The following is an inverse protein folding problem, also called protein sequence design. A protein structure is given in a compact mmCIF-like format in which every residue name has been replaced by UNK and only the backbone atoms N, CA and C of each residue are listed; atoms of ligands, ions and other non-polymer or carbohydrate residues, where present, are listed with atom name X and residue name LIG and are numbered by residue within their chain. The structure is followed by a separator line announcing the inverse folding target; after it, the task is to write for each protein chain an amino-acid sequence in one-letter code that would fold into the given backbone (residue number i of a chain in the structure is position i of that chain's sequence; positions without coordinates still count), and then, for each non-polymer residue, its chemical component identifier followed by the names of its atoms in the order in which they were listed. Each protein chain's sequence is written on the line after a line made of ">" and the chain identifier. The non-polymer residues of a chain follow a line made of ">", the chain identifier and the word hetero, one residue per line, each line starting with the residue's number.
data_IF_838836392268
#
_entry.id   IF_838836392268
#
_cell.length_a   1.000
_cell.length_b   1.000
_cell.length_c   1.000
_cell.angle_alpha   90.00
_cell.angle_beta   90.00
_cell.angle_gamma   90.00
#
_symmetry.space_group_name_H-M   'P 1'
#
loop_
_entity.id
_entity.type
_entity.pdbx_description
1 polymer ?
#
# COMPACT_ATOMS: atom_id res chain seq x y z
N UNK A 1 -5.06 -23.65 0.22
CA UNK A 1 -6.32 -23.57 0.72
C UNK A 1 -7.67 -23.56 -0.04
N UNK A 2 -8.70 -24.18 0.48
CA UNK A 2 -9.80 -24.58 -0.28
C UNK A 2 -10.35 -23.40 -0.86
N UNK A 3 -10.91 -23.40 -1.47
CA UNK A 3 -11.59 -22.87 -3.09
C UNK A 3 -13.04 -21.94 -2.46
N UNK A 4 -13.27 -22.84 -1.56
CA UNK A 4 -14.95 -22.35 -0.63
C UNK A 4 -14.39 -21.15 0.55
N UNK A 5 -13.51 -20.94 0.56
CA UNK A 5 -12.56 -20.17 1.95
C UNK A 5 -12.62 -19.11 0.76
N UNK A 6 -11.62 -19.10 -0.02
CA UNK A 6 -11.66 -17.86 -0.76
C UNK A 6 -13.00 -16.61 -1.45
N UNK A 7 -14.15 -17.72 -1.61
CA UNK A 7 -15.20 -17.51 -1.93
C UNK A 7 -15.57 -16.42 -0.88
N UNK A 8 -15.71 -16.76 0.12
CA UNK A 8 -16.30 -16.53 1.42
C UNK A 8 -16.64 -14.95 1.48
N UNK A 9 -17.91 -14.54 1.37
CA UNK A 9 -18.00 -12.56 1.60
C UNK A 9 -17.62 -11.96 2.57
N UNK A 10 -16.78 -12.29 3.94
CA UNK A 10 -15.83 -11.96 4.66
C UNK A 10 -14.21 -12.08 4.20
N UNK A 11 -13.94 -13.05 3.54
CA UNK A 11 -12.70 -13.15 3.62
C UNK A 11 -12.15 -12.08 2.94
N UNK A 12 -11.09 -11.44 4.08
CA UNK A 12 -10.64 -10.28 3.68
C UNK A 12 -9.35 -10.09 2.74
N UNK A 13 -8.58 -11.52 2.73
CA UNK A 13 -7.37 -11.46 1.65
C UNK A 13 -7.61 -11.84 0.58
N UNK A 14 -8.68 -12.01 -0.45
CA UNK A 14 -9.55 -12.15 -1.66
C UNK A 14 -9.14 -10.63 -2.12
N UNK A 15 -8.11 -10.78 -3.31
CA UNK A 15 -7.91 -9.72 -3.79
C UNK A 15 -8.50 -8.45 -4.02
N UNK A 16 -8.26 -7.45 -3.94
CA UNK A 16 -9.03 -6.09 -4.26
C UNK A 16 -10.03 -5.56 -3.12
N UNK A 17 -10.21 -7.00 -2.19
CA UNK A 17 -11.71 -6.95 -1.54
C UNK A 17 -11.37 -5.51 -0.19
N UNK A 18 -10.17 -5.31 0.06
CA UNK A 18 -10.13 -4.13 0.75
C UNK A 18 -10.72 -2.97 0.50
N UNK A 19 -10.23 -2.55 -0.46
CA UNK A 19 -10.72 -1.37 -1.97
C UNK A 19 -12.08 -1.25 -1.70
N UNK A 20 -12.90 -2.70 -2.16
CA UNK A 20 -14.13 -2.92 -2.58
C UNK A 20 -15.03 -2.61 -1.28
N UNK A 21 -14.45 -3.07 -0.37
CA UNK A 21 -15.79 -3.34 1.12
C UNK A 21 -15.49 -2.41 2.12
N UNK A 22 -14.08 -1.77 2.05
CA UNK A 22 -13.56 -1.19 3.18
C UNK A 22 -13.61 0.99 2.31
N UNK A 23 -12.46 0.88 1.45
CA UNK A 23 -12.03 2.10 0.75
C UNK A 23 -13.02 2.79 -0.08
N UNK A 24 -13.68 2.23 -0.86
CA UNK A 24 -15.12 2.42 -1.91
C UNK A 24 -16.13 3.11 -0.96
N UNK A 25 -16.32 2.24 0.39
CA UNK A 25 -17.53 3.22 1.11
C UNK A 25 -16.97 4.13 1.74
N UNK A 26 -15.83 4.35 2.02
CA UNK A 26 -15.50 5.37 2.69
C UNK A 26 -15.43 6.68 1.46
N UNK A 27 -15.10 6.91 0.76
CA UNK A 27 -15.00 7.47 -0.50
C UNK A 27 -15.48 8.48 -0.78
N UNK A 28 -17.03 8.84 -0.81
CA UNK A 28 -17.95 9.86 -0.66
C UNK A 28 -18.00 10.69 0.23
N UNK A 29 -16.53 10.55 1.44
CA UNK A 29 -16.89 11.68 2.14
C UNK A 29 -15.39 12.34 1.82
N UNK A 30 -15.38 13.56 2.38
CA UNK A 30 -14.30 14.52 2.27
C UNK A 30 -13.03 14.10 2.61
N UNK A 31 -11.86 14.09 2.10
CA UNK A 31 -10.55 13.47 3.05
C UNK A 31 -9.32 14.61 2.67
N UNK A 32 -8.71 14.77 3.49
CA UNK A 32 -7.61 15.91 3.43
C UNK A 32 -6.23 15.36 2.93
N UNK A 33 -6.14 14.14 2.94
CA UNK A 33 -5.09 12.99 2.49
C UNK A 33 -4.84 11.78 2.90
N UNK A 34 -3.90 11.02 2.99
CA UNK A 34 -4.04 9.74 3.66
C UNK A 34 -2.53 9.61 4.12
N UNK A 35 -2.68 8.79 5.10
CA UNK A 35 -0.93 7.83 5.56
C UNK A 35 -1.21 6.47 5.24
N UNK A 36 -0.18 6.41 4.70
CA UNK A 36 0.13 4.83 3.98
C UNK A 36 1.44 4.01 4.65
N UNK A 37 0.55 3.32 5.79
CA UNK A 37 1.91 2.71 6.49
C UNK A 37 1.62 1.02 5.95
N UNK A 38 2.63 0.58 5.02
CA UNK A 38 2.64 -0.83 4.72
C UNK A 38 3.68 -0.94 3.82
N UNK A 39 4.29 -2.36 3.28
CA UNK A 39 5.03 -2.54 2.41
C UNK A 39 5.91 -3.98 2.69
N UNK A 40 5.54 -4.31 4.47
CA UNK A 40 6.68 -5.62 4.68
C UNK A 40 5.68 -6.82 4.06
N UNK A 41 4.39 -7.34 3.48
CA UNK A 41 4.08 -7.91 2.99
C UNK A 41 4.57 -8.05 1.46
N UNK A 42 5.04 -7.35 1.18
CA UNK A 42 5.60 -6.98 -0.19
C UNK A 42 7.67 -7.36 -0.50
N UNK A 43 8.15 -8.11 0.35
CA UNK A 43 9.24 -8.10 0.51
C UNK A 43 9.82 -9.39 -0.27
N UNK A 44 8.85 -10.02 -0.89
CA UNK A 44 9.17 -10.93 -1.81
C UNK A 44 9.56 -10.37 -3.34
N UNK A 45 8.43 -9.12 -3.33
CA UNK A 45 7.91 -8.64 -4.68
C UNK A 45 8.84 -6.99 -4.35
N UNK A 46 9.70 -7.16 -3.73
CA UNK A 46 10.16 -5.31 -3.47
C UNK A 46 10.53 -4.86 -5.26
N UNK A 47 11.07 -5.50 -6.04
CA UNK A 47 11.81 -4.74 -7.17
C UNK A 47 9.96 -4.14 -7.89
N UNK A 48 8.95 -4.46 -7.90
CA UNK A 48 7.82 -3.61 -8.14
C UNK A 48 7.22 -3.02 -7.29
N UNK A 49 7.42 -2.56 -6.04
CA UNK A 49 6.76 -1.76 -5.38
C UNK A 49 6.45 -0.54 -5.35
N UNK A 50 7.50 0.30 -6.27
CA UNK A 50 6.90 1.72 -6.93
C UNK A 50 6.04 1.83 -7.87
N UNK A 51 5.97 0.49 -8.74
CA UNK A 51 4.87 0.58 -9.52
C UNK A 51 3.69 0.59 -8.90
N UNK A 52 3.60 -1.08 -7.75
CA UNK A 52 2.23 -0.84 -7.47
C UNK A 52 1.78 0.26 -6.35
N UNK A 53 2.41 0.79 -5.71
CA UNK A 53 2.66 2.04 -4.89
C UNK A 53 1.97 2.73 -5.68
N UNK A 54 2.65 2.99 -6.48
CA UNK A 54 2.15 4.13 -7.84
C UNK A 54 0.58 4.47 -8.27
N UNK A 55 0.69 3.30 -8.69
CA UNK A 55 -0.77 2.66 -9.66
C UNK A 55 -2.00 2.85 -8.25
N UNK A 56 -1.67 2.55 -7.19
CA UNK A 56 -2.40 2.67 -6.22
C UNK A 56 -2.69 4.26 -5.66
N UNK A 57 -1.80 4.98 -5.59
CA UNK A 57 -2.23 6.72 -5.30
C UNK A 57 -2.56 6.59 -6.57
N UNK A 58 -2.19 6.81 -7.83
CA UNK A 58 -3.35 7.11 -8.59
C UNK A 58 -4.84 6.93 -8.82
N UNK A 59 -4.94 5.13 -8.69
CA UNK A 59 -5.96 4.56 -8.45
C UNK A 59 -7.07 5.26 -7.14
N UNK A 60 -6.47 6.07 -6.00
CA UNK A 60 -7.42 6.56 -4.92
C UNK A 60 -7.68 8.16 -5.12
N UNK A 61 -6.23 8.52 -6.45
CA UNK A 61 -6.65 10.08 -6.54
C UNK A 61 -7.77 10.48 -7.50
N UNK A 62 -8.01 9.21 -8.64
CA UNK A 62 -9.22 9.07 -9.42
C UNK A 62 -10.61 8.46 -8.56
N UNK A 63 -10.35 7.89 -7.36
CA UNK A 63 -11.85 7.46 -7.29
C UNK A 63 -12.26 9.14 -6.30
N UNK A 64 -11.20 9.66 -5.81
CA UNK A 64 -11.74 11.32 -4.98
C UNK A 64 -11.75 12.33 -5.82
N UNK A 65 -11.37 11.98 -7.08
CA UNK A 65 -11.38 13.61 -8.38
C UNK A 65 -10.43 14.49 -7.84
N UNK A 66 -9.80 13.96 -6.91
CA UNK A 66 -8.76 15.22 -6.14
C UNK A 66 -7.06 14.64 -5.81
N UNK A 67 -6.36 15.65 -6.34
CA UNK A 67 -5.14 15.16 -6.24
C UNK A 67 -4.43 14.99 -4.21
N UNK A 68 -4.66 14.42 -3.78
CA UNK A 68 -4.27 13.57 -2.38
C UNK A 68 -3.26 13.68 -2.28
N UNK A 69 -2.75 14.43 -0.91
CA UNK A 69 -1.54 14.05 -0.36
C UNK A 69 -1.45 13.33 0.19
N UNK A 70 -0.28 12.29 -0.29
CA UNK A 70 -0.11 11.03 0.50
C UNK A 70 1.06 10.92 1.17
N UNK A 71 1.15 10.36 2.66
CA UNK A 71 2.22 10.52 3.59
C UNK A 71 2.52 8.60 3.48
N UNK A 72 4.01 8.50 3.06
CA UNK A 72 4.33 7.24 2.98
C UNK A 72 5.22 7.30 4.70
N UNK A 73 4.56 6.01 5.36
CA UNK A 73 5.40 5.42 6.11
C UNK A 73 6.70 4.98 5.52
N UNK A 74 7.89 4.90 5.93
CA UNK A 74 9.17 4.08 5.84
C UNK A 74 9.13 2.96 6.30
N UNK A 75 9.49 2.06 5.67
CA UNK A 75 9.72 0.67 6.68
C UNK A 75 10.66 0.75 8.00
N UNK A 76 10.25 -0.02 8.81
CA UNK A 76 11.74 0.34 9.65
C UNK A 76 13.00 -0.48 9.70
N UNK A 77 13.80 -0.54 10.20
CA UNK A 77 14.70 -1.58 10.25
C UNK A 77 14.14 -2.80 11.11
N UNK A 78 14.50 -3.61 9.96
CA UNK A 78 14.45 -5.37 10.36
C UNK A 78 14.80 -5.59 9.19
N UNK A 79 16.16 -6.55 10.04
CA UNK A 79 17.13 -7.45 9.44
C UNK A 79 16.14 -9.04 9.68
N UNK A 80 16.35 -9.90 10.74
CA UNK A 80 15.76 -10.89 11.21
C UNK A 80 15.47 -10.16 12.66
N UNK A 81 13.74 -10.99 12.84
CA UNK A 81 13.37 -11.14 14.69
C UNK A 81 12.55 -12.19 14.34
N UNK A 82 12.70 -13.26 15.46
CA UNK A 82 11.86 -14.48 15.51
C UNK A 82 11.89 -15.01 13.99
N UNK A 83 10.76 -15.79 13.42
CA UNK A 83 10.53 -16.31 12.43
C UNK A 83 10.23 -14.90 11.51
N UNK A 84 10.19 -13.65 11.49
CA UNK A 84 10.38 -12.35 10.94
C UNK A 84 11.56 -12.29 9.98
N UNK A 85 11.62 -11.95 8.73
CA UNK A 85 12.56 -11.27 8.31
C UNK A 85 12.24 -10.29 7.32
N UNK A 86 12.87 -9.24 7.53
CA UNK A 86 12.75 -7.98 6.67
C UNK A 86 14.13 -7.82 5.69
N UNK A 87 14.41 -9.05 4.91
CA UNK A 87 15.70 -8.73 4.28
C UNK A 87 15.77 -7.89 2.94
N UNK A 88 14.55 -8.02 2.21
CA UNK A 88 14.60 -6.96 1.50
C UNK A 88 13.47 -5.72 1.65
N UNK A 89 13.40 -5.05 2.90
CA UNK A 89 13.03 -4.20 3.30
C UNK A 89 14.18 -2.88 3.20
N UNK A 90 15.33 -3.15 2.93
CA UNK A 90 15.85 -1.79 2.49
C UNK A 90 15.63 -1.68 1.10
N UNK A 91 15.22 -2.37 0.06
CA UNK A 91 14.76 -2.05 -1.27
C UNK A 91 13.43 -2.01 -1.29
N UNK A 92 12.57 -1.92 -0.52
CA UNK A 92 10.81 -1.59 -0.29
C UNK A 92 11.30 -0.18 0.28
N UNK A 93 12.38 0.28 0.89
CA UNK A 93 12.48 1.31 1.53
C UNK A 93 13.01 2.44 0.45
N UNK A 94 14.11 1.76 -0.44
CA UNK A 94 14.11 2.51 -2.04
C UNK A 94 13.25 2.38 -2.41
N UNK A 95 12.00 1.78 -2.92
CA UNK A 95 10.55 2.63 -3.53
C UNK A 95 10.24 3.01 -3.24
N UNK A 96 9.76 3.06 -1.75
CA UNK A 96 8.69 4.47 -0.91
C UNK A 96 9.50 5.58 -1.40
N UNK A 97 10.92 5.36 -1.41
CA UNK A 97 11.88 7.13 -1.65
C UNK A 97 11.40 7.35 -3.35
N UNK A 98 11.81 6.57 -4.08
CA UNK A 98 11.41 6.83 -5.38
C UNK A 98 9.98 6.83 -5.76
N UNK A 99 9.15 6.75 -4.93
CA UNK A 99 7.61 7.07 -5.30
C UNK A 99 7.56 8.40 -4.91
N UNK A 100 7.72 8.56 -3.95
CA UNK A 100 8.43 10.60 -3.23
C UNK A 100 8.97 11.09 -4.46
N UNK A 101 10.05 10.81 -5.17
CA UNK A 101 10.51 11.79 -5.82
C UNK A 101 10.11 11.73 -7.16
N UNK A 102 9.01 10.74 -7.77
CA UNK A 102 8.51 10.68 -8.67
C UNK A 102 6.98 11.23 -8.81
N UNK A 103 6.38 10.72 -8.14
CA UNK A 103 4.90 11.23 -7.79
C UNK A 103 4.70 12.52 -7.07
N UNK A 104 4.13 13.70 -7.64
CA UNK A 104 3.44 14.50 -7.04
C UNK A 104 3.12 14.29 -5.97
N UNK A 105 2.89 15.33 -4.87
CA UNK A 105 2.15 15.27 -3.65
C UNK A 105 2.16 14.40 -2.74
N UNK A 106 3.41 13.29 -2.86
CA UNK A 106 3.67 12.31 -1.88
C UNK A 106 5.02 13.01 -1.06
N UNK A 107 4.67 12.39 0.03
CA UNK A 107 5.98 12.75 1.49
C UNK A 107 6.48 11.27 1.95
N UNK A 108 7.31 11.39 2.47
CA UNK A 108 8.60 10.33 2.84
C UNK A 108 7.93 10.63 4.25
N UNK A 109 7.75 9.98 5.61
CA UNK A 109 7.56 10.32 6.80
C UNK A 109 8.06 8.90 7.83
#
# INVERSE_FOLDING_TARGET
>A
MPESEALHPHYQFAPGRLYEMMLKQIAPYTVKGVIWYQGESNDINAEVYDVILSSMIQCWRDLWEYQLPFYIVQLPELEQWLALSGKNYPLIRQMQEKVTDTVKDTYLI
#
